data_IF_615541972774
#
_entry.id   IF_615541972774
#
_cell.length_a   1.000
_cell.length_b   1.000
_cell.length_c   1.000
_cell.angle_alpha   90.00
_cell.angle_beta   90.00
_cell.angle_gamma   90.00
#
_symmetry.space_group_name_H-M   'P 1'
#
loop_
_entity.id
_entity.type
_entity.pdbx_description
1 polymer ?
#
# COMPACT_ATOMS: atom_id res chain seq x y z
N UNK A 1 -0.22 -18.99 -7.80
CA UNK A 1 -0.63 -17.60 -8.07
C UNK A 1 -1.16 -17.43 -9.13
N UNK A 2 -0.75 -18.14 -10.24
CA UNK A 2 -1.22 -18.10 -12.29
C UNK A 2 -2.33 -18.63 -12.31
N UNK A 3 -2.74 -19.88 -11.42
CA UNK A 3 -4.19 -20.61 -11.42
C UNK A 3 -5.47 -19.45 -11.30
N UNK A 4 -4.91 -18.48 -9.98
CA UNK A 4 -6.40 -17.56 -9.84
C UNK A 4 -6.69 -16.70 -11.54
N UNK A 5 -5.89 -17.01 -12.47
CA UNK A 5 -6.06 -16.06 -13.60
C UNK A 5 -7.39 -16.72 -14.98
N UNK A 6 -7.42 -17.97 -14.10
CA UNK A 6 -8.36 -18.85 -15.11
C UNK A 6 -9.97 -19.15 -14.15
N UNK A 7 -9.58 -18.86 -12.78
CA UNK A 7 -10.77 -18.82 -11.81
C UNK A 7 -12.12 -17.13 -11.32
N UNK A 8 -10.92 -16.55 -11.74
CA UNK A 8 -11.14 -14.89 -11.33
C UNK A 8 -11.50 -14.00 -12.09
N UNK A 9 -12.73 -13.60 -12.36
CA UNK A 9 -12.85 -12.21 -13.44
C UNK A 9 -12.18 -11.00 -13.05
N UNK A 10 -12.22 -10.14 -14.31
CA UNK A 10 -11.88 -8.76 -13.93
C UNK A 10 -12.51 -8.04 -12.65
N UNK A 11 -11.27 -8.03 -11.56
CA UNK A 11 -11.69 -7.07 -10.21
C UNK A 11 -12.53 -5.83 -10.20
N UNK A 12 -13.29 -5.68 -10.07
CA UNK A 12 -14.78 -4.89 -9.68
C UNK A 12 -13.42 -3.77 -8.38
N UNK A 13 -14.06 -2.44 -8.21
CA UNK A 13 -13.38 -1.60 -7.56
C UNK A 13 -13.20 -1.43 -6.07
N UNK A 14 -14.83 -2.43 -5.77
CA UNK A 14 -15.21 -3.09 -4.41
C UNK A 14 -14.73 -4.46 -4.22
N UNK A 15 -13.77 -4.95 -5.02
CA UNK A 15 -13.16 -6.42 -4.81
C UNK A 15 -11.72 -6.37 -4.99
N UNK A 16 -11.24 -7.47 -3.99
CA UNK A 16 -10.01 -8.08 -3.63
C UNK A 16 -10.26 -9.62 -3.88
N UNK A 17 -8.91 -9.97 -4.61
CA UNK A 17 -8.27 -11.40 -4.96
C UNK A 17 -7.33 -11.84 -3.41
N UNK A 18 -8.09 -12.94 -2.66
CA UNK A 18 -7.17 -13.68 -1.38
C UNK A 18 -6.83 -15.07 -2.02
N UNK A 19 -5.63 -15.18 -1.78
CA UNK A 19 -4.33 -16.43 -2.28
C UNK A 19 -3.73 -16.61 -0.94
N UNK A 20 -4.22 -17.45 -0.13
CA UNK A 20 -3.81 -18.39 0.52
C UNK A 20 -3.46 -19.67 0.44
N UNK A 21 -1.96 -19.79 0.81
CA UNK A 21 -0.82 -21.21 0.66
C UNK A 21 -0.23 -21.03 -0.28
N UNK A 22 0.13 -20.33 -1.21
CA UNK A 22 1.11 -20.23 -2.09
C UNK A 22 2.41 -20.56 -1.61
N UNK A 23 3.32 -21.30 -2.55
CA UNK A 23 4.42 -22.02 -2.29
C UNK A 23 5.57 -20.96 -2.63
N UNK A 24 7.16 -20.50 -2.50
CA UNK A 24 7.92 -20.28 -3.12
C UNK A 24 8.93 -21.30 -3.68
N UNK A 25 8.93 -21.48 -4.69
CA UNK A 25 9.78 -22.55 -5.39
C UNK A 25 10.81 -22.14 -6.18
N UNK A 26 11.25 -20.58 -6.30
CA UNK A 26 12.17 -20.10 -6.72
C UNK A 26 12.87 -18.69 -6.42
N UNK A 27 13.66 -18.07 -6.27
CA UNK A 27 14.52 -17.02 -5.51
C UNK A 27 14.72 -16.61 -7.02
N UNK A 28 15.31 -14.98 -6.74
CA UNK A 28 15.58 -14.31 -8.12
C UNK A 28 16.02 -13.41 -7.52
N UNK A 29 16.93 -12.79 -8.56
CA UNK A 29 17.87 -11.41 -8.46
C UNK A 29 17.52 -10.24 -9.82
N UNK A 30 17.82 -9.00 -8.72
CA UNK A 30 17.23 -8.05 -10.12
C UNK A 30 15.94 -7.84 -10.29
N UNK A 31 15.38 -6.68 -10.92
CA UNK A 31 13.99 -6.69 -11.55
C UNK A 31 13.95 -5.88 -12.66
N UNK A 32 12.66 -5.93 -13.35
CA UNK A 32 12.51 -5.82 -14.68
C UNK A 32 13.50 -6.25 -15.79
N UNK A 33 14.16 -5.70 -16.52
CA UNK A 33 14.93 -5.77 -17.94
C UNK A 33 16.41 -6.70 -16.73
N UNK A 34 16.70 -6.53 -15.86
CA UNK A 34 17.78 -6.99 -14.57
C UNK A 34 17.14 -8.30 -14.32
N UNK A 35 16.14 -8.81 -14.55
CA UNK A 35 15.89 -10.04 -13.31
C UNK A 35 15.84 -11.36 -13.82
N UNK A 36 16.53 -12.20 -12.93
CA UNK A 36 17.19 -13.39 -13.28
C UNK A 36 17.03 -14.46 -12.45
N UNK A 37 16.18 -15.94 -12.96
CA UNK A 37 16.45 -16.88 -11.95
C UNK A 37 17.39 -16.80 -11.14
N UNK A 38 16.83 -17.68 -10.17
CA UNK A 38 18.12 -18.29 -9.16
C UNK A 38 17.08 -19.59 -8.05
N UNK A 39 18.16 -20.80 -7.71
CA UNK A 39 17.56 -21.67 -7.08
C UNK A 39 17.10 -21.19 -5.82
N UNK A 40 16.12 -21.79 -5.65
CA UNK A 40 15.07 -21.33 -4.41
C UNK A 40 16.37 -21.08 -3.11
N UNK A 41 16.79 -20.47 -2.05
CA UNK A 41 17.89 -20.21 -1.20
C UNK A 41 16.87 -20.71 -0.02
N UNK A 42 17.57 -20.93 1.30
CA UNK A 42 16.74 -21.31 2.31
C UNK A 42 16.12 -19.95 2.77
N UNK A 43 16.44 -18.74 2.97
CA UNK A 43 16.09 -17.55 3.61
C UNK A 43 14.56 -17.50 2.89
N UNK A 44 14.38 -17.70 1.63
CA UNK A 44 13.52 -16.88 0.57
C UNK A 44 12.42 -18.22 0.66
N UNK A 45 12.67 -19.78 1.66
CA UNK A 45 11.85 -20.62 1.68
C UNK A 45 10.85 -20.32 2.75
N UNK A 46 11.82 -20.05 4.24
CA UNK A 46 10.99 -19.74 5.54
C UNK A 46 9.64 -20.35 5.51
N UNK A 47 8.88 -19.23 4.59
CA UNK A 47 7.23 -19.24 5.16
C UNK A 47 6.40 -20.30 4.45
N UNK A 48 7.47 -21.81 3.68
CA UNK A 48 7.07 -22.88 3.34
C UNK A 48 7.18 -23.98 4.27
N UNK A 49 7.73 -23.50 5.23
CA UNK A 49 7.73 -24.70 6.70
C UNK A 49 6.32 -24.53 7.43
N UNK A 50 5.90 -23.36 7.51
CA UNK A 50 4.88 -23.17 8.54
C UNK A 50 3.20 -23.37 7.65
N UNK A 51 2.47 -24.37 8.56
CA UNK A 51 1.39 -25.01 7.53
C UNK A 51 0.07 -25.29 8.82
N UNK A 52 -0.81 -24.23 8.02
CA UNK A 52 -2.01 -24.35 9.29
C UNK A 52 -2.47 -25.74 9.45
N UNK A 53 -3.93 -26.03 9.60
CA UNK A 53 -4.82 -27.14 10.07
C UNK A 53 -4.94 -27.81 8.33
N UNK A 54 -5.47 -26.97 7.56
CA UNK A 54 -5.41 -27.96 6.29
C UNK A 54 -4.28 -27.90 5.26
N UNK A 55 -3.58 -27.57 6.03
CA UNK A 55 -2.02 -28.19 5.20
C UNK A 55 -1.56 -26.98 4.42
N UNK A 56 -1.94 -26.18 4.59
CA UNK A 56 -1.83 -24.39 3.73
C UNK A 56 -0.71 -23.86 4.07
N UNK A 57 0.33 -23.17 3.56
CA UNK A 57 1.24 -22.22 3.78
C UNK A 57 0.43 -21.49 4.41
N UNK A 58 0.85 -20.42 5.56
CA UNK A 58 0.23 -19.48 6.56
C UNK A 58 0.83 -18.00 6.15
N UNK A 59 0.79 -18.27 4.99
CA UNK A 59 0.94 -16.86 4.00
C UNK A 59 -0.44 -16.45 3.15
N UNK A 60 -0.74 -15.43 3.18
CA UNK A 60 -1.90 -14.48 2.23
C UNK A 60 -1.65 -13.80 1.69
N UNK A 61 -1.88 -13.61 0.07
CA UNK A 61 -1.12 -13.12 -0.83
C UNK A 61 -2.79 -12.11 -1.28
N UNK A 62 -2.55 -11.06 -1.08
CA UNK A 62 -3.99 -10.02 -1.68
C UNK A 62 -3.84 -8.83 -2.44
N UNK A 63 -4.17 -9.57 -4.04
CA UNK A 63 -4.26 -8.75 -5.10
C UNK A 63 -5.07 -7.67 -4.98
N UNK A 64 -4.89 -6.32 -5.11
CA UNK A 64 -5.53 -5.12 -5.26
C UNK A 64 -4.69 -4.34 -6.67
N UNK A 65 -5.79 -3.63 -6.92
CA UNK A 65 -5.43 -2.93 -8.21
C UNK A 65 -5.03 -1.41 -7.96
N UNK A 66 -4.02 -0.48 -8.26
CA UNK A 66 -3.92 0.75 -8.17
C UNK A 66 -4.62 1.70 -9.08
N UNK A 67 -4.90 2.53 -9.43
CA UNK A 67 -5.71 3.48 -10.43
C UNK A 67 -3.93 3.66 -11.11
N UNK A 68 -4.13 3.79 -12.30
CA UNK A 68 -3.59 4.33 -13.65
C UNK A 68 -3.14 5.22 -13.65
N UNK A 69 -2.71 6.17 -13.55
CA UNK A 69 -2.56 7.72 -13.72
C UNK A 69 -1.21 7.98 -15.02
N UNK A 70 -2.34 8.38 -16.02
CA UNK A 70 -1.88 8.50 -17.65
C UNK A 70 -1.23 9.57 -17.13
N UNK A 71 0.23 10.39 -18.53
CA UNK A 71 0.50 11.59 -18.53
C UNK A 71 1.93 11.95 -17.64
N UNK A 72 2.25 13.02 -17.62
CA UNK A 72 3.79 13.25 -16.37
C UNK A 72 3.22 13.78 -15.44
N UNK A 73 4.20 12.82 -14.50
CA UNK A 73 4.12 12.91 -12.86
C UNK A 73 3.13 14.54 -12.35
N UNK A 74 4.03 15.29 -12.76
CA UNK A 74 3.01 16.94 -12.13
C UNK A 74 2.08 17.57 -12.88
N UNK A 75 1.52 16.97 -13.48
CA UNK A 75 -0.05 16.83 -13.95
C UNK A 75 -1.04 15.89 -12.97
N UNK A 76 -0.44 14.59 -12.79
CA UNK A 76 -1.45 13.64 -12.18
C UNK A 76 -1.46 13.78 -10.78
N UNK A 77 -0.29 14.40 -9.96
CA UNK A 77 -0.64 14.61 -8.60
C UNK A 77 -2.34 15.44 -7.98
N UNK A 78 -2.59 16.26 -8.58
CA UNK A 78 -4.13 17.09 -8.70
C UNK A 78 -4.95 16.20 -8.76
N UNK A 79 -4.93 15.44 -9.65
CA UNK A 79 -5.73 14.01 -10.72
C UNK A 79 -5.81 12.79 -9.12
N UNK A 80 -4.78 12.73 -8.77
CA UNK A 80 -4.73 11.34 -7.96
C UNK A 80 -5.56 12.33 -6.44
N UNK A 81 -5.30 13.56 -6.02
CA UNK A 81 -5.91 14.26 -4.70
C UNK A 81 -7.44 14.74 -5.14
N UNK A 82 -8.10 13.95 -6.51
CA UNK A 82 -9.40 14.43 -6.44
C UNK A 82 -10.20 13.44 -5.50
N UNK A 83 -10.80 14.07 -4.71
CA UNK A 83 -12.14 13.15 -4.12
C UNK A 83 -12.13 11.64 -4.40
N UNK A 84 -12.62 11.92 -5.88
CA UNK A 84 -13.26 10.54 -6.30
C UNK A 84 -11.96 9.13 -6.57
N UNK A 85 -10.94 9.96 -6.28
CA UNK A 85 -9.15 8.86 -6.43
C UNK A 85 -9.49 8.48 -5.23
N UNK A 86 -9.28 9.49 -4.28
CA UNK A 86 -8.64 9.02 -2.86
C UNK A 86 -9.64 8.15 -1.82
N UNK A 87 -10.96 8.15 -2.54
CA UNK A 87 -11.95 7.70 -2.26
C UNK A 87 -12.22 6.07 -3.01
N UNK A 88 -11.48 6.45 -4.42
CA UNK A 88 -11.53 4.40 -5.23
C UNK A 88 -10.09 3.87 -4.40
N UNK A 89 -8.94 4.60 -4.38
CA UNK A 89 -7.79 3.82 -3.89
C UNK A 89 -7.18 3.42 -2.39
N UNK A 90 -8.36 4.04 -1.60
CA UNK A 90 -8.76 3.84 0.14
C UNK A 90 -9.57 2.83 0.02
N UNK A 91 -11.10 2.90 -0.74
CA UNK A 91 -11.73 1.90 -0.96
C UNK A 91 -11.27 0.48 -1.22
N UNK A 92 -10.43 0.67 -2.22
CA UNK A 92 -9.77 -0.68 -3.08
C UNK A 92 -8.41 -1.49 -1.62
N UNK A 93 -8.11 -0.31 -1.60
CA UNK A 93 -6.74 -1.10 -0.24
C UNK A 93 -7.65 -1.19 1.06
N UNK A 94 -8.79 -0.85 1.52
CA UNK A 94 -9.53 -1.20 2.56
C UNK A 94 -10.63 -2.93 2.24
N UNK A 95 -11.05 -2.60 1.00
CA UNK A 95 -11.45 -4.11 0.83
C UNK A 95 -10.59 -4.91 0.60
N UNK A 96 -9.04 -5.18 0.70
CA UNK A 96 -8.00 -6.05 0.96
C UNK A 96 -7.76 -6.18 2.08
N UNK A 97 -7.91 -5.11 2.70
CA UNK A 97 -7.21 -5.31 4.44
C UNK A 97 -8.36 -5.79 5.38
N UNK A 98 -9.52 -5.49 5.53
CA UNK A 98 -10.51 -5.77 6.22
C UNK A 98 -11.26 -6.61 5.37
N UNK A 99 -10.76 -7.43 4.26
CA UNK A 99 -11.82 -8.69 4.38
C UNK A 99 -11.75 -10.07 5.23
N UNK A 100 -10.85 -9.55 6.39
CA UNK A 100 -10.97 -11.21 6.94
C UNK A 100 -11.48 -10.72 8.19
N UNK A 101 -11.24 -11.75 9.21
CA UNK A 101 -11.96 -11.43 10.33
C UNK A 101 -11.48 -10.84 11.84
N UNK A 102 -12.09 -10.90 12.82
CA UNK A 102 -11.04 -9.92 13.64
C UNK A 102 -10.26 -11.08 14.17
N UNK A 103 -9.86 -12.57 13.78
CA UNK A 103 -8.71 -13.37 13.98
C UNK A 103 -7.34 -12.53 13.50
N UNK A 104 -7.76 -11.94 12.36
CA UNK A 104 -6.71 -11.13 11.96
C UNK A 104 -6.22 -9.70 12.44
N UNK A 105 -6.81 -9.12 13.46
CA UNK A 105 -6.63 -7.83 13.91
C UNK A 105 -4.99 -8.29 14.89
N UNK A 106 -4.23 -6.95 14.10
CA UNK A 106 -3.02 -6.96 14.81
C UNK A 106 -2.06 -8.35 14.02
N UNK A 107 -2.22 -8.93 13.10
CA UNK A 107 -1.70 -9.46 11.82
C UNK A 107 -1.08 -8.67 10.87
N UNK A 108 0.17 -8.07 11.04
CA UNK A 108 0.73 -7.32 9.64
C UNK A 108 0.40 -7.63 8.66
N UNK A 109 -0.10 -6.19 8.05
CA UNK A 109 0.01 -5.64 6.11
C UNK A 109 1.04 -5.94 5.88
N UNK A 110 1.74 -6.45 4.97
CA UNK A 110 2.69 -6.42 4.82
C UNK A 110 3.02 -5.75 2.83
N UNK A 111 3.09 -4.57 3.07
CA UNK A 111 3.45 -3.74 1.48
C UNK A 111 4.33 -3.03 1.22
N UNK A 112 3.80 -2.08 0.31
CA UNK A 112 5.18 -0.92 -0.40
C UNK A 112 4.55 -0.24 -0.94
N UNK A 113 5.25 0.46 -2.18
CA UNK A 113 5.35 1.75 -3.10
C UNK A 113 3.60 0.76 -4.13
N UNK A 114 2.75 0.87 -3.58
CA UNK A 114 1.46 0.25 -4.08
C UNK A 114 1.24 1.08 -5.17
N UNK A 115 0.90 1.45 -6.40
CA UNK A 115 1.07 1.88 -7.51
C UNK A 115 2.07 2.85 -8.23
N UNK A 116 2.88 3.24 -7.29
CA UNK A 116 3.98 4.24 -7.51
C UNK A 116 4.82 4.05 -8.48
N UNK A 117 4.55 2.93 -8.84
CA UNK A 117 5.53 2.48 -10.31
C UNK A 117 4.91 2.70 -11.45
N UNK A 118 4.53 1.87 -12.41
CA UNK A 118 4.49 1.92 -13.75
C UNK A 118 2.89 2.76 -13.67
N UNK A 119 2.08 2.88 -12.58
CA UNK A 119 1.01 3.98 -12.64
C UNK A 119 1.46 4.90 -11.94
N UNK A 120 2.34 5.64 -11.50
CA UNK A 120 2.65 6.68 -11.33
C UNK A 120 1.84 7.15 -10.22
N UNK A 121 1.40 6.94 -9.39
CA UNK A 121 1.09 6.73 -8.01
C UNK A 121 2.56 7.78 -7.19
N UNK A 122 1.63 8.99 -6.17
CA UNK A 122 2.96 9.44 -5.11
C UNK A 122 2.90 8.60 -4.11
N UNK A 123 3.90 8.98 -3.67
CA UNK A 123 4.43 7.76 -2.80
C UNK A 123 3.99 8.26 -1.27
N UNK A 124 4.38 9.67 -1.14
CA UNK A 124 3.90 9.92 0.29
C UNK A 124 2.07 9.52 0.43
N UNK A 125 1.54 9.81 -0.82
CA UNK A 125 -0.12 9.83 -0.74
C UNK A 125 -0.55 8.63 -0.44
N UNK A 126 0.05 7.56 -1.34
CA UNK A 126 0.36 5.99 -1.21
C UNK A 126 -0.13 5.52 -0.06
N UNK A 127 1.19 6.00 0.45
CA UNK A 127 1.53 5.19 2.00
C UNK A 127 0.36 6.01 3.06
N UNK A 128 0.05 6.98 2.67
CA UNK A 128 -1.26 7.39 3.91
C UNK A 128 -2.15 6.81 3.43
N UNK A 129 -2.47 6.47 2.26
CA UNK A 129 -3.91 5.90 1.82
C UNK A 129 -3.77 4.39 2.13
N UNK A 130 -2.62 3.31 2.41
CA UNK A 130 -2.52 2.54 2.93
C UNK A 130 -2.74 2.65 4.45
N UNK A 131 -1.97 3.82 4.69
CA UNK A 131 -2.17 3.96 6.89
C UNK A 131 -3.49 4.24 6.85
N UNK A 132 -4.34 4.88 6.29
CA UNK A 132 -5.57 4.58 6.96
C UNK A 132 -6.28 3.23 6.50
N UNK A 133 -6.36 2.32 5.71
CA UNK A 133 -6.56 1.64 5.35
C UNK A 133 -6.67 0.18 6.60
N UNK A 134 -5.20 0.45 7.12
CA UNK A 134 -5.08 -0.78 8.09
C UNK A 134 -4.69 -0.30 9.21
N UNK A 135 -4.96 0.54 9.32
CA UNK A 135 -5.99 1.51 10.72
C UNK A 135 -6.96 1.51 10.78
N UNK A 136 -7.97 1.25 9.92
CA UNK A 136 -9.03 0.63 9.51
C UNK A 136 -9.26 -0.21 9.62
N UNK A 137 -8.93 -1.52 9.54
CA UNK A 137 -8.82 -2.77 9.42
C UNK A 137 -7.37 -3.29 10.90
N UNK A 138 -7.50 -2.58 11.88
CA UNK A 138 -6.53 -3.23 13.09
C UNK A 138 -5.65 -3.94 12.80
N UNK A 139 -4.67 -3.63 11.67
CA UNK A 139 -3.61 -3.80 11.24
C UNK A 139 -2.24 -3.59 11.08
N UNK A 140 -1.28 -3.73 11.45
CA UNK A 140 -0.13 -3.33 11.36
C UNK A 140 0.45 -2.78 10.45
N UNK A 141 1.14 -1.88 9.52
CA UNK A 141 1.42 -1.69 8.24
C UNK A 141 2.88 -1.53 8.52
N UNK A 142 3.49 -2.94 8.10
CA UNK A 142 4.95 -3.09 7.49
C UNK A 142 4.86 -2.18 6.08
N UNK A 143 5.70 -1.46 5.65
CA UNK A 143 6.05 -0.63 4.93
C UNK A 143 7.58 -1.04 4.31
N UNK A 144 7.49 -1.78 3.03
CA UNK A 144 8.60 -1.89 1.89
C UNK A 144 9.22 -0.91 1.68
N UNK A 145 9.98 0.14 1.59
CA UNK A 145 10.37 0.89 0.75
C UNK A 145 11.53 0.52 -0.34
N UNK A 146 11.41 -0.40 -0.73
CA UNK A 146 12.49 -0.94 -1.63
C UNK A 146 13.83 -0.25 -1.66
N UNK A 147 14.58 0.21 -0.76
CA UNK A 147 15.69 0.62 -0.22
C UNK A 147 16.20 1.99 -0.75
N UNK A 148 14.79 2.62 -0.38
CA UNK A 148 14.37 4.08 -0.40
C UNK A 148 14.56 4.71 1.09
N UNK A 149 16.05 4.77 1.79
CA UNK A 149 15.78 5.31 2.97
C UNK A 149 15.35 6.28 3.43
N UNK A 150 15.57 7.87 2.68
CA UNK A 150 15.26 9.04 2.94
C UNK A 150 13.87 8.90 3.07
N UNK A 151 13.15 8.77 2.20
CA UNK A 151 11.79 8.63 1.53
C UNK A 151 10.87 7.81 3.12
N UNK A 152 11.69 7.07 3.39
CA UNK A 152 11.04 6.31 3.91
C UNK A 152 11.25 6.42 5.61
N UNK A 153 12.34 7.42 5.78
CA UNK A 153 12.70 8.08 7.25
C UNK A 153 11.31 9.45 7.03
N UNK A 154 10.87 9.67 6.04
CA UNK A 154 9.77 10.98 6.01
C UNK A 154 8.43 10.40 6.70
N UNK A 155 8.28 8.82 5.73
CA UNK A 155 6.98 8.20 6.43
C UNK A 155 6.59 8.17 7.92
N UNK A 156 7.97 7.57 8.19
CA UNK A 156 8.14 7.39 9.77
C UNK A 156 8.19 8.40 10.81
N UNK A 157 8.39 9.96 9.78
CA UNK A 157 8.40 11.15 10.69
C UNK A 157 7.50 11.41 10.84
N UNK A 158 6.42 11.40 9.66
CA UNK A 158 5.20 11.68 9.46
C UNK A 158 4.50 11.46 9.99
N UNK A 159 4.18 9.54 10.21
CA UNK A 159 3.36 8.40 11.04
C UNK A 159 3.50 9.01 12.57
N UNK A 160 4.89 9.05 13.02
CA UNK A 160 5.25 9.60 14.51
C UNK A 160 4.49 11.28 15.23
N UNK A 161 4.64 12.17 13.95
CA UNK A 161 3.75 13.45 14.09
C UNK A 161 2.03 12.69 14.40
N UNK A 162 1.66 12.32 13.49
CA UNK A 162 0.24 11.76 13.15
C UNK A 162 0.01 11.37 14.88
N UNK A 163 0.91 10.11 14.99
CA UNK A 163 0.47 9.93 16.65
C UNK A 163 0.26 10.71 17.35
N UNK A 164 1.32 11.84 17.36
CA UNK A 164 1.73 12.84 18.74
C UNK A 164 0.57 13.72 19.33
N UNK A 165 -0.02 13.96 17.65
CA UNK A 165 -1.04 15.28 17.51
C UNK A 165 -1.75 14.29 17.88
N UNK A 166 -2.32 13.02 18.29
CA UNK A 166 -3.65 12.41 18.10
C UNK A 166 -4.83 12.58 16.89
N UNK A 167 -3.99 12.29 15.76
CA UNK A 167 -4.98 12.25 14.48
C UNK A 167 -5.56 10.88 14.21
N UNK A 168 -7.01 11.16 13.95
CA UNK A 168 -8.01 10.26 13.94
C UNK A 168 -7.77 9.79 12.76
N UNK A 169 -8.17 8.18 11.90
CA UNK A 169 -8.91 8.39 10.81
C UNK A 169 -9.11 9.15 10.08
N UNK A 170 -10.51 9.55 10.79
CA UNK A 170 -11.07 10.46 9.45
C UNK A 170 -10.73 11.88 9.58
N UNK A 171 -10.49 12.62 10.62
CA UNK A 171 -9.37 14.31 10.52
C UNK A 171 -8.27 14.19 9.40
N UNK A 172 -7.21 12.57 8.85
CA UNK A 172 -6.50 12.33 8.48
C UNK A 172 -7.16 12.46 6.78
N UNK A 173 -7.88 11.77 6.49
CA UNK A 173 -8.59 11.57 5.25
C UNK A 173 -9.43 13.09 4.77
N UNK A 174 -9.54 13.60 6.18
CA UNK A 174 -10.40 15.34 5.84
C UNK A 174 -9.21 16.52 5.33
N UNK A 175 -7.87 16.13 6.24
CA UNK A 175 -6.91 16.78 5.62
C UNK A 175 -6.20 16.19 4.49
N UNK A 176 -6.21 15.26 3.86
CA UNK A 176 -6.08 14.94 2.61
C UNK A 176 -6.68 15.42 1.53
N UNK A 177 -8.13 15.61 1.86
CA UNK A 177 -9.30 16.09 0.75
C UNK A 177 -9.22 17.57 0.70
N UNK A 178 -7.91 18.95 1.77
CA UNK A 178 -7.98 19.86 1.74
C UNK A 178 -6.64 20.05 1.11
N UNK A 179 -5.62 19.05 0.59
CA UNK A 179 -4.20 19.41 -0.05
C UNK A 179 -4.79 19.96 -1.27
N UNK A 180 -3.68 21.16 -1.39
CA UNK A 180 -4.12 22.08 -2.66
C UNK A 180 -3.46 21.46 -3.63
N UNK A 181 -4.21 21.16 -4.86
CA UNK A 181 -3.76 20.77 -6.26
C UNK A 181 -2.69 21.47 -6.87
N UNK A 182 -2.09 21.27 -6.93
CA UNK A 182 -0.11 21.67 -7.42
C UNK A 182 -0.49 21.81 -8.94
N UNK A 183 -0.09 22.78 -9.60
CA UNK A 183 0.49 22.86 -11.16
C UNK A 183 1.75 22.02 -11.71
N UNK A 184 2.95 21.98 -10.36
CA UNK A 184 4.28 21.31 -10.74
C UNK A 184 4.36 20.13 -10.17
N UNK A 185 4.91 19.05 -10.20
CA UNK A 185 5.49 17.69 -9.27
C UNK A 185 6.06 18.30 -8.15
N UNK A 186 6.32 17.76 -6.83
CA UNK A 186 7.24 17.72 -5.89
C UNK A 186 6.32 16.42 -5.19
N UNK A 187 7.12 15.41 -5.03
CA UNK A 187 7.19 13.96 -4.32
C UNK A 187 6.45 14.29 -3.20
N UNK A 188 7.39 15.28 -2.42
CA UNK A 188 6.93 15.67 -0.86
C UNK A 188 5.57 16.31 -0.49
N UNK A 189 5.15 17.12 -1.65
CA UNK A 189 4.29 17.89 -1.29
C UNK A 189 2.81 17.72 -0.52
N UNK A 190 2.67 16.26 -0.54
CA UNK A 190 1.62 15.65 -0.01
C UNK A 190 1.97 15.73 1.77
N UNK A 191 3.54 15.60 2.26
CA UNK A 191 3.44 15.78 3.36
C UNK A 191 4.24 16.75 3.90
N UNK A 192 4.02 17.82 3.27
CA UNK A 192 4.64 19.40 3.02
C UNK A 192 3.33 19.64 3.68
N UNK A 193 2.53 19.67 2.61
CA UNK A 193 0.77 20.29 2.76
C UNK A 193 0.06 19.97 4.28
N UNK A 194 0.44 18.52 4.55
CA UNK A 194 0.05 17.93 5.98
C UNK A 194 0.38 18.96 7.17
N UNK A 195 2.21 18.87 6.64
CA UNK A 195 2.82 19.68 7.93
C UNK A 195 2.41 21.41 8.47
N UNK A 196 1.77 22.05 6.80
CA UNK A 196 1.42 23.22 7.33
C UNK A 196 -0.26 23.14 7.58
N UNK A 197 -0.94 22.29 7.24
CA UNK A 197 -1.97 22.42 7.80
C UNK A 197 -2.02 22.00 9.32
N UNK A 198 -1.29 21.07 9.51
CA UNK A 198 -1.15 20.73 11.57
C UNK A 198 -0.48 21.52 11.71
N UNK A 199 0.28 22.82 11.65
CA UNK A 199 0.36 23.44 12.38
C UNK A 199 -0.37 25.04 12.39
N UNK A 200 -1.15 24.85 11.70
CA UNK A 200 -2.47 25.98 11.84
C UNK A 200 -3.43 25.34 12.54
N UNK A 201 -3.69 24.32 13.04
CA UNK A 201 -4.74 23.59 13.93
C UNK A 201 -4.19 24.44 15.59
N UNK A 202 -2.77 24.66 15.96
CA UNK A 202 -2.20 24.96 16.91
C UNK A 202 -2.97 26.42 17.05
#
# INVERSE_FOLDING_TARGET
>A
MIVSMLISDRMEPDEAISIVGAQVYSSYTGYSGKLKYSNLRPEHSIQNLHRDEYGRIKTEAIAINAIKFFGRQSKNLGEQLEERNLKKELMKSGVGFCAQGAEFEGIPIVSGWWGCGAYNGNKPLKFLIQLIAASIAKRPLYFCTFGEKEIGKKCQEMKKKLDSQKITIGELYDILLKIPRMEVYDEMHVFDSIDQILSNIK
#
